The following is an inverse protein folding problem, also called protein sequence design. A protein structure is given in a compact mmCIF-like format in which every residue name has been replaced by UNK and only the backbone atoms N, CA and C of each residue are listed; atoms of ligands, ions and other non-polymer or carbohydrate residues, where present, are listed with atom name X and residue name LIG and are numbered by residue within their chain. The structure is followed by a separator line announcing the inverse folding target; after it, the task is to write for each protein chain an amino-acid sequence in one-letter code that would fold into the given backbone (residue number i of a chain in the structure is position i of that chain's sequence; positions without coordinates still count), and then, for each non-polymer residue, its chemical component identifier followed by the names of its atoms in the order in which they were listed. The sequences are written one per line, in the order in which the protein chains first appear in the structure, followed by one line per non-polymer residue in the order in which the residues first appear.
data_IF_428334441804
#
_entry.id   IF_428334441804
#
_cell.length_a   1.000
_cell.length_b   1.000
_cell.length_c   1.000
_cell.angle_alpha   90.00
_cell.angle_beta   90.00
_cell.angle_gamma   90.00
#
_symmetry.space_group_name_H-M   'P 1'
#
loop_
_entity.id
_entity.type
_entity.pdbx_description
1 polymer ?
#
# COMPACT_ATOMS: atom_id res chain seq x y z
N UNK A 1 -15.31 -13.60 -31.61
CA UNK A 1 -15.79 -12.87 -30.55
C UNK A 1 -14.21 -12.51 -29.92
N UNK A 2 -14.17 -11.45 -29.64
CA UNK A 2 -12.30 -11.67 -28.99
C UNK A 2 -13.11 -11.68 -27.71
N UNK A 3 -12.91 -12.51 -26.47
CA UNK A 3 -12.71 -12.84 -24.99
C UNK A 3 -12.16 -12.05 -24.51
N UNK A 4 -12.48 -11.06 -23.48
CA UNK A 4 -11.64 -10.36 -22.37
C UNK A 4 -11.23 -11.16 -22.04
N UNK A 5 -11.83 -11.97 -21.17
CA UNK A 5 -11.23 -12.95 -19.72
C UNK A 5 -11.55 -14.63 -20.60
N UNK A 6 -10.73 -15.06 -20.46
CA UNK A 6 -10.49 -16.58 -21.04
C UNK A 6 -10.59 -17.90 -20.15
N UNK A 7 -10.94 -17.22 -18.51
CA UNK A 7 -11.07 -18.45 -17.72
C UNK A 7 -11.55 -17.68 -16.35
N UNK A 8 -12.59 -18.36 -15.77
CA UNK A 8 -13.23 -18.13 -14.43
C UNK A 8 -12.09 -17.74 -13.82
N UNK A 9 -11.08 -17.97 -13.23
CA UNK A 9 -9.78 -17.65 -12.65
C UNK A 9 -9.35 -15.83 -13.00
N UNK A 10 -9.38 -16.08 -14.45
CA UNK A 10 -9.12 -14.79 -14.91
C UNK A 10 -9.78 -13.10 -14.93
N UNK A 11 -11.56 -13.38 -14.96
CA UNK A 11 -12.68 -13.02 -14.36
C UNK A 11 -12.31 -12.39 -13.31
N UNK A 12 -12.31 -13.41 -11.84
CA UNK A 12 -12.21 -12.84 -10.62
C UNK A 12 -10.96 -11.94 -10.57
N UNK A 13 -9.23 -11.90 -11.13
CA UNK A 13 -8.80 -11.30 -10.97
C UNK A 13 -8.68 -10.14 -11.63
N UNK A 14 -9.09 -9.79 -12.76
CA UNK A 14 -9.70 -8.65 -13.04
C UNK A 14 -10.29 -7.88 -12.37
N UNK A 15 -11.68 -8.71 -11.85
CA UNK A 15 -13.15 -7.99 -11.15
C UNK A 15 -12.08 -7.57 -9.89
N UNK A 16 -11.38 -8.33 -9.52
CA UNK A 16 -10.37 -7.79 -7.74
C UNK A 16 -9.62 -7.03 -8.30
N UNK A 17 -9.01 -6.60 -9.03
CA UNK A 17 -7.80 -6.01 -9.46
C UNK A 17 -8.77 -4.13 -9.98
N UNK A 18 -9.59 -4.31 -10.20
CA UNK A 18 -10.31 -2.84 -11.00
C UNK A 18 -10.75 -2.25 -9.50
N UNK A 19 -11.55 -3.47 -8.71
CA UNK A 19 -12.13 -3.20 -7.32
C UNK A 19 -10.76 -2.92 -6.36
N UNK A 20 -9.69 -2.98 -6.73
CA UNK A 20 -8.50 -2.96 -5.77
C UNK A 20 -7.98 -1.25 -6.13
N UNK A 21 -7.77 -1.05 -7.11
CA UNK A 21 -7.54 0.04 -7.88
C UNK A 21 -8.43 1.01 -7.48
N UNK A 22 -9.68 1.21 -7.50
CA UNK A 22 -10.56 2.04 -7.05
C UNK A 22 -10.69 2.06 -6.05
N UNK A 23 -10.55 1.58 -5.01
CA UNK A 23 -10.36 1.29 -3.45
C UNK A 23 -9.07 1.80 -2.98
N UNK A 24 -8.08 1.62 -3.39
CA UNK A 24 -6.60 1.82 -3.23
C UNK A 24 -6.53 3.16 -3.30
N UNK A 25 -7.13 3.85 -4.98
CA UNK A 25 -7.26 5.44 -4.94
C UNK A 25 -7.95 6.19 -4.08
N UNK A 26 -9.46 5.51 -3.88
CA UNK A 26 -9.50 6.18 -2.47
C UNK A 26 -9.06 6.41 -1.19
N UNK A 27 -8.46 5.18 -1.02
CA UNK A 27 -8.07 5.47 0.14
C UNK A 27 -6.64 6.27 0.32
N UNK A 28 -5.85 7.00 -0.82
CA UNK A 28 -5.17 7.64 -0.78
C UNK A 28 -5.77 9.14 -0.82
N UNK A 29 -6.90 9.57 -1.10
CA UNK A 29 -7.13 11.00 -1.44
C UNK A 29 -8.02 10.69 -0.11
N UNK A 30 -8.62 10.24 0.37
CA UNK A 30 -9.44 10.08 1.75
C UNK A 30 -8.35 11.09 3.00
N UNK A 31 -8.93 11.94 3.73
CA UNK A 31 -8.30 12.17 5.38
C UNK A 31 -8.54 11.28 5.67
N UNK A 32 -6.57 11.20 6.85
CA UNK A 32 -6.53 10.38 7.19
C UNK A 32 -6.27 11.37 8.85
N UNK A 33 -6.47 10.42 10.35
CA UNK A 33 -7.05 8.96 9.92
C UNK A 33 -9.23 9.19 10.03
N UNK A 34 -9.52 8.40 9.43
CA UNK A 34 -11.28 8.11 10.04
C UNK A 34 -11.65 6.97 9.30
N UNK A 35 -13.34 6.59 9.72
CA UNK A 35 -14.12 5.59 9.74
C UNK A 35 -14.65 5.02 8.56
N UNK A 36 -14.43 5.91 7.10
CA UNK A 36 -14.59 5.84 6.11
C UNK A 36 -12.87 5.15 5.72
N UNK A 37 -11.95 5.78 5.64
CA UNK A 37 -10.75 5.69 5.42
C UNK A 37 -10.23 4.37 5.81
N UNK A 38 -10.57 3.66 7.43
CA UNK A 38 -10.22 2.30 7.50
C UNK A 38 -11.59 1.36 6.65
N UNK A 39 -12.59 1.73 6.43
CA UNK A 39 -13.69 0.84 5.83
C UNK A 39 -13.03 0.40 4.09
N UNK A 40 -12.95 1.39 3.70
CA UNK A 40 -12.28 1.12 2.57
C UNK A 40 -11.01 0.61 2.62
N UNK A 41 -9.73 1.07 3.19
CA UNK A 41 -8.82 0.29 3.45
C UNK A 41 -8.38 -1.13 3.67
N UNK A 42 -9.88 -1.95 4.48
CA UNK A 42 -10.02 -2.85 4.47
C UNK A 42 -10.58 -3.34 3.41
N UNK A 43 -11.59 -2.52 2.60
CA UNK A 43 -12.35 -3.36 1.64
C UNK A 43 -10.38 -3.39 0.31
N UNK A 44 -10.12 -2.55 0.51
CA UNK A 44 -8.44 -2.29 -0.48
C UNK A 44 -7.85 -3.55 -0.18
N UNK A 45 -7.70 -3.81 0.97
CA UNK A 45 -6.74 -4.69 1.25
C UNK A 45 -7.33 -6.26 1.01
N UNK A 46 -8.59 -6.45 1.79
CA UNK A 46 -9.22 -8.07 0.73
C UNK A 46 -8.94 -7.76 -0.69
N UNK A 47 -9.37 -7.01 -1.28
CA UNK A 47 -9.45 -6.86 -2.76
C UNK A 47 -8.21 -7.38 -3.48
N UNK A 48 -7.60 -6.48 -2.98
CA UNK A 48 -5.76 -6.84 -3.60
C UNK A 48 -5.46 -8.06 -3.15
N UNK A 49 -6.02 -8.65 -1.61
CA UNK A 49 -5.17 -10.01 -1.24
C UNK A 49 -6.15 -11.04 -2.55
N UNK A 50 -6.85 -10.72 -2.85
CA UNK A 50 -7.79 -11.71 -4.04
C UNK A 50 -7.48 -11.76 -5.10
N UNK A 51 -6.77 -10.34 -5.85
CA UNK A 51 -6.06 -10.17 -7.16
C UNK A 51 -5.07 -10.89 -6.68
N UNK A 52 -4.19 -11.16 -5.80
CA UNK A 52 -2.70 -11.51 -5.61
C UNK A 52 -2.92 -12.81 -5.48
N UNK A 53 -3.52 -13.17 -4.99
CA UNK A 53 -4.23 -15.04 -5.03
C UNK A 53 -4.36 -15.69 -6.09
N UNK A 54 -5.48 -14.92 -6.66
CA UNK A 54 -6.22 -15.27 -8.21
C UNK A 54 -5.25 -15.34 -9.50
N UNK A 55 -3.98 -14.44 -9.29
CA UNK A 55 -2.69 -14.55 -10.22
C UNK A 55 -1.79 -15.69 -9.88
N UNK A 56 -1.49 -16.77 -8.90
CA UNK A 56 -1.25 -18.14 -8.45
C UNK A 56 -1.98 -19.10 -9.72
N UNK A 57 -3.19 -18.67 -10.10
CA UNK A 57 -4.00 -19.73 -10.63
C UNK A 57 -3.87 -19.08 -12.48
N UNK A 58 -3.18 -18.01 -13.13
CA UNK A 58 -3.28 -17.87 -14.18
C UNK A 58 -1.68 -17.76 -14.63
N UNK A 59 -1.57 -18.86 -15.59
CA UNK A 59 -0.38 -19.44 -16.40
C UNK A 59 -0.03 -18.84 -18.22
N UNK A 60 -1.28 -18.20 -18.23
CA UNK A 60 -1.23 -18.05 -19.84
C UNK A 60 0.29 -17.27 -20.64
N UNK A 61 0.34 -16.17 -20.03
CA UNK A 61 2.26 -15.51 -20.42
C UNK A 61 2.97 -16.54 -20.66
N UNK A 62 3.16 -17.16 -19.27
CA UNK A 62 4.29 -17.65 -19.76
C UNK A 62 4.82 -19.26 -19.42
N UNK A 63 2.98 -19.64 -19.80
CA UNK A 63 3.00 -20.89 -19.72
C UNK A 63 3.69 -21.89 -18.20
N UNK A 64 3.55 -21.29 -17.32
CA UNK A 64 4.18 -21.32 -16.11
C UNK A 64 4.23 -20.38 -15.10
N UNK A 65 5.24 -20.93 -13.99
CA UNK A 65 5.32 -19.68 -12.92
C UNK A 65 6.32 -19.13 -13.72
N UNK A 66 6.28 -17.27 -14.32
CA UNK A 66 6.78 -16.73 -14.84
C UNK A 66 7.13 -15.59 -13.94
N UNK A 67 7.34 -13.93 -14.79
CA UNK A 67 7.83 -12.69 -13.83
C UNK A 67 6.65 -12.30 -13.32
N UNK A 68 4.99 -12.64 -13.72
CA UNK A 68 4.14 -12.11 -12.95
C UNK A 68 3.74 -12.56 -11.54
N UNK A 69 3.81 -13.57 -11.50
CA UNK A 69 4.23 -14.48 -10.28
C UNK A 69 5.31 -13.52 -9.29
N UNK A 70 6.56 -13.41 -9.82
CA UNK A 70 7.27 -12.81 -8.63
C UNK A 70 7.16 -11.70 -8.37
N UNK A 71 6.31 -10.86 -9.46
CA UNK A 71 5.79 -9.65 -8.81
C UNK A 71 4.55 -9.62 -7.86
N UNK A 72 3.52 -10.63 -8.10
CA UNK A 72 2.55 -10.82 -7.05
C UNK A 72 2.94 -10.83 -5.80
N UNK A 73 4.50 -11.44 -5.59
CA UNK A 73 5.19 -11.69 -4.24
C UNK A 73 5.61 -10.41 -3.70
N UNK A 74 6.11 -9.94 -4.83
CA UNK A 74 6.49 -8.58 -4.23
C UNK A 74 5.15 -8.03 -4.11
N UNK A 75 4.48 -7.70 -4.41
CA UNK A 75 3.05 -6.96 -4.08
C UNK A 75 2.77 -7.45 -2.55
N UNK A 76 2.09 -8.46 -2.63
CA UNK A 76 2.44 -9.31 -1.54
C UNK A 76 3.17 -8.56 -0.32
N UNK A 77 4.35 -8.90 -0.29
CA UNK A 77 5.07 -8.29 0.65
C UNK A 77 5.46 -6.59 0.63
N UNK A 78 4.99 -5.83 -0.12
CA UNK A 78 4.77 -4.64 -0.06
C UNK A 78 3.32 -4.73 1.16
N UNK A 79 2.09 -5.18 0.75
CA UNK A 79 1.10 -5.29 1.41
C UNK A 79 1.37 -5.23 2.74
N UNK A 80 1.58 -6.52 2.85
CA UNK A 80 2.18 -6.96 4.44
C UNK A 80 2.79 -6.03 4.83
N UNK A 81 3.45 -5.80 4.62
CA UNK A 81 4.63 -4.58 5.02
C UNK A 81 4.02 -3.16 5.50
N UNK A 82 3.02 -2.78 4.47
CA UNK A 82 2.14 -1.73 4.88
C UNK A 82 0.77 -2.07 6.12
N UNK A 83 0.60 -3.71 5.97
CA UNK A 83 -0.53 -3.81 7.49
C UNK A 83 0.29 -4.52 8.57
N UNK A 84 1.58 -4.74 8.85
CA UNK A 84 1.99 -4.98 9.86
C UNK A 84 2.13 -3.97 10.74
N UNK A 85 2.68 -2.85 10.39
CA UNK A 85 2.68 -1.76 11.50
C UNK A 85 1.33 -1.52 12.08
N UNK A 86 0.45 -1.80 11.51
CA UNK A 86 -1.42 -1.73 11.91
C UNK A 86 -1.46 -2.86 12.91
N UNK A 87 -0.99 -3.88 12.67
CA UNK A 87 -1.27 -5.05 14.04
C UNK A 87 -0.62 -5.28 14.76
N UNK A 88 0.54 -4.58 14.68
CA UNK A 88 1.92 -4.36 15.65
C UNK A 88 1.82 -3.10 16.26
N UNK A 89 0.91 -1.78 15.85
CA UNK A 89 0.93 -0.59 16.66
C UNK A 89 1.45 -0.28 17.41
N UNK A 90 1.09 -1.21 18.88
CA UNK A 90 1.91 -0.78 19.96
C UNK A 90 3.39 -0.85 20.28
N UNK A 91 3.92 -1.73 19.42
CA UNK A 91 5.36 -2.34 19.45
C UNK A 91 6.30 -1.76 18.25
N UNK A 92 5.60 -1.30 17.61
CA UNK A 92 6.15 -0.05 16.54
C UNK A 92 6.37 1.37 16.26
N UNK A 93 7.44 1.94 17.08
CA UNK A 93 7.51 3.20 16.64
C UNK A 93 7.59 3.89 14.82
N UNK A 94 6.65 4.99 15.11
CA UNK A 94 6.43 5.26 14.27
C UNK A 94 5.68 4.78 12.89
N UNK A 95 4.68 3.77 13.44
CA UNK A 95 3.96 2.85 12.19
C UNK A 95 3.25 3.55 11.16
N UNK A 96 2.98 4.78 11.67
CA UNK A 96 2.32 5.74 10.79
C UNK A 96 2.52 5.87 9.36
N UNK A 97 4.06 6.67 9.32
CA UNK A 97 4.67 7.16 8.58
C UNK A 97 5.03 5.65 7.87
N UNK A 98 5.59 4.34 8.11
CA UNK A 98 5.79 3.04 7.74
C UNK A 98 4.04 2.70 6.67
N UNK A 99 2.80 2.65 7.84
CA UNK A 99 1.67 2.14 6.89
C UNK A 99 1.68 2.82 5.55
N UNK A 100 1.67 4.50 5.98
CA UNK A 100 1.18 5.20 4.56
C UNK A 100 2.33 5.10 3.25
N UNK A 101 3.29 4.83 3.84
CA UNK A 101 4.70 4.91 2.89
C UNK A 101 3.92 3.24 1.99
N UNK A 102 4.03 2.43 2.73
CA UNK A 102 3.99 0.87 1.77
C UNK A 102 2.53 0.69 1.19
N UNK A 103 1.61 1.02 1.74
CA UNK A 103 -0.31 1.10 1.24
C UNK A 103 0.01 2.03 0.04
N UNK A 104 0.94 3.24 -0.22
CA UNK A 104 0.83 4.18 -0.75
C UNK A 104 1.89 3.49 -1.90
N UNK A 105 3.05 2.91 -1.89
CA UNK A 105 4.05 2.48 -3.04
C UNK A 105 2.58 0.50 -2.99
N UNK A 106 2.45 -0.11 -2.53
CA UNK A 106 0.99 -0.95 -3.33
C UNK A 106 0.15 -0.90 -4.28
N UNK A 107 -0.65 0.75 -4.53
CA UNK A 107 -1.31 1.23 -4.98
C UNK A 107 -0.30 1.46 -6.44
N UNK A 108 0.73 2.53 -6.10
CA UNK A 108 1.31 2.19 -7.29
C UNK A 108 1.57 1.34 -8.37
N UNK A 109 2.33 0.16 -7.26
CA UNK A 109 1.99 -1.14 -8.34
C UNK A 109 1.07 -1.55 -9.06
N UNK A 110 0.20 -1.25 -8.38
CA UNK A 110 -1.35 -1.60 -9.34
C UNK A 110 -1.48 -0.40 -10.17
N UNK A 111 -0.75 0.48 -10.78
CA UNK A 111 -0.80 1.38 -11.06
C UNK A 111 0.05 0.73 -12.56
N UNK A 112 1.49 0.36 -12.18
CA UNK A 112 2.07 -0.11 -13.10
C UNK A 112 1.75 -1.12 -13.68
N UNK A 113 1.19 -2.30 -12.61
CA UNK A 113 0.64 -3.57 -13.28
C UNK A 113 -0.56 -3.34 -14.37
N UNK A 114 -1.39 -2.37 -13.75
CA UNK A 114 -2.58 -2.23 -15.28
C UNK A 114 -1.85 -1.39 -16.52
N UNK A 115 -0.98 -0.59 -16.46
CA UNK A 115 -0.44 0.18 -17.50
C UNK A 115 0.34 -0.82 -18.47
N UNK A 116 0.54 -1.73 -17.75
CA UNK A 116 1.84 -3.09 -18.26
C UNK A 116 0.91 -4.03 -19.06
N UNK A 117 -0.23 -4.23 -18.24
CA UNK A 117 -1.32 -4.99 -18.99
C UNK A 117 -2.10 -4.74 -20.16
N UNK A 118 -2.17 -2.76 -20.35
CA UNK A 118 -2.73 -2.26 -21.41
C UNK A 118 -1.95 -2.70 -22.07
N UNK A 119 -0.96 -2.40 -22.18
CA UNK A 119 0.48 -2.12 -23.01
C UNK A 119 0.80 -3.48 -23.85
N UNK A 120 1.52 -4.61 -23.25
CA UNK A 120 1.51 -5.60 -23.50
C UNK A 120 0.38 -6.33 -24.51
N UNK A 121 -0.91 -5.73 -24.46
CA UNK A 121 -1.73 -6.32 -26.04
C UNK A 121 -1.59 -4.89 -27.11
N UNK A 122 -0.40 -4.33 -27.11
CA UNK A 122 -0.41 -3.54 -28.05
C UNK A 122 0.70 -4.17 -29.00
N UNK A 123 0.56 -4.13 -29.91
CA UNK A 123 1.59 -5.28 -30.81
C UNK A 123 2.57 -4.03 -31.45
N UNK A 124 3.68 -4.74 -31.56
CA UNK A 124 5.47 -3.96 -31.67
C UNK A 124 6.22 -3.46 -30.26
N UNK A 125 5.65 -3.84 -29.55
CA UNK A 125 6.53 -3.96 -27.89
C UNK A 125 6.92 -5.42 -27.38
N UNK A 126 8.62 -5.23 -27.03
CA UNK A 126 8.85 -6.38 -26.28
C UNK A 126 8.30 -6.17 -25.10
N UNK A 127 8.13 -7.09 -24.19
CA UNK A 127 7.52 -7.16 -22.38
C UNK A 127 8.32 -6.48 -21.81
N UNK A 128 10.16 -6.14 -21.84
CA UNK A 128 11.05 -5.73 -21.34
C UNK A 128 10.46 -4.15 -21.60
N UNK A 129 10.45 -3.29 -22.44
CA UNK A 129 10.12 -2.44 -22.98
C UNK A 129 8.94 -1.60 -22.25
N UNK A 130 7.76 -2.61 -22.48
CA UNK A 130 6.38 -2.17 -21.93
C UNK A 130 6.65 -2.43 -20.28
N UNK A 131 7.38 -3.27 -19.59
CA UNK A 131 7.88 -3.39 -18.03
C UNK A 131 8.19 -1.87 -17.43
N UNK A 132 9.00 -1.80 -18.59
CA UNK A 132 10.38 -0.71 -17.64
C UNK A 132 9.63 0.54 -18.10
N UNK A 133 9.10 1.04 -19.29
CA UNK A 133 8.02 2.48 -19.34
C UNK A 133 7.05 2.54 -18.17
N UNK A 134 6.31 1.65 -17.79
CA UNK A 134 5.17 1.51 -17.42
C UNK A 134 5.48 1.74 -15.82
N UNK A 135 6.80 1.08 -15.50
CA UNK A 135 7.29 1.17 -14.48
C UNK A 135 8.04 2.77 -14.15
N UNK A 136 8.03 2.86 -14.93
CA UNK A 136 9.19 4.55 -14.91
C UNK A 136 7.73 5.53 -15.10
N UNK A 137 6.88 5.89 -15.57
CA UNK A 137 5.75 6.46 -16.23
C UNK A 137 4.80 6.60 -14.50
N UNK A 138 4.92 5.23 -14.31
CA UNK A 138 4.12 5.43 -12.87
C UNK A 138 4.99 6.00 -11.61
N UNK A 139 6.27 5.01 -11.48
CA UNK A 139 7.11 5.41 -10.07
C UNK A 139 7.76 6.57 -10.02
N UNK A 140 7.78 6.78 -11.16
CA UNK A 140 9.19 8.57 -11.44
C UNK A 140 8.04 9.87 -10.54
N UNK A 141 6.54 9.84 -11.11
CA UNK A 141 6.15 10.33 -10.98
C UNK A 141 5.51 11.11 -9.14
N UNK A 142 4.92 9.56 -9.21
CA UNK A 142 4.94 8.42 -7.95
C UNK A 142 5.81 8.72 -6.76
N UNK A 143 6.99 8.63 -6.60
CA UNK A 143 8.14 9.12 -5.97
C UNK A 143 8.16 10.45 -5.89
N UNK A 144 8.13 11.43 -6.85
CA UNK A 144 7.95 12.83 -6.55
C UNK A 144 6.82 12.99 -5.82
N UNK A 145 5.80 12.53 -5.46
CA UNK A 145 4.71 13.04 -5.12
C UNK A 145 4.68 12.09 -3.79
N UNK A 146 5.25 11.35 -3.26
CA UNK A 146 5.44 10.55 -2.30
C UNK A 146 6.84 11.77 -1.38
N UNK A 147 7.81 11.63 -2.03
CA UNK A 147 8.65 12.79 -1.34
C UNK A 147 7.81 14.19 -0.78
N UNK A 148 6.91 14.35 -0.85
CA UNK A 148 5.81 15.80 -0.57
C UNK A 148 5.28 15.48 0.30
N UNK A 149 4.28 14.11 0.27
CA UNK A 149 3.68 13.97 1.30
C UNK A 149 3.98 13.03 2.43
N UNK A 150 5.22 12.61 2.49
CA UNK A 150 6.16 11.85 3.42
C UNK A 150 6.42 12.93 4.73
N UNK A 151 6.75 14.51 4.32
CA UNK A 151 7.47 15.29 5.12
C UNK A 151 6.32 15.42 6.09
N UNK A 152 4.96 15.48 5.21
CA UNK A 152 3.57 15.57 6.36
C UNK A 152 3.54 14.42 7.23
N UNK A 153 3.50 13.51 6.79
CA UNK A 153 3.68 12.20 7.54
C UNK A 153 3.99 11.98 8.87
N UNK A 154 5.51 12.28 8.45
CA UNK A 154 6.41 12.52 9.38
C UNK A 154 6.28 13.66 10.68
N UNK A 155 5.55 14.86 10.64
CA UNK A 155 5.18 15.76 11.19
C UNK A 155 4.33 15.15 12.03
N UNK A 156 2.99 14.19 11.64
CA UNK A 156 1.88 13.97 11.96
C UNK A 156 2.48 13.01 13.27
N UNK A 157 3.07 11.89 12.88
CA UNK A 157 4.03 10.52 13.43
C UNK A 157 4.50 11.22 14.87
N UNK A 158 5.70 12.04 14.63
CA UNK A 158 6.49 12.69 15.76
C UNK A 158 5.26 13.66 16.87
N UNK A 159 4.48 13.95 16.42
CA UNK A 159 3.87 14.92 17.47
C UNK A 159 2.51 13.94 18.16
N UNK A 160 2.06 12.46 17.15
CA UNK A 160 1.31 11.44 18.21
C UNK A 160 2.26 10.91 19.09
N UNK A 161 3.40 10.63 18.41
CA UNK A 161 4.55 9.51 19.46
C UNK A 161 5.14 10.77 20.91
N UNK A 162 4.82 12.19 20.87
CA UNK A 162 5.20 13.02 22.06
C UNK A 162 4.03 12.74 22.93
N UNK A 163 2.66 13.22 22.31
CA UNK A 163 2.10 12.87 23.17
C UNK A 163 1.35 11.39 24.22
N UNK A 164 1.65 10.33 23.27
CA UNK A 164 1.66 9.31 23.88
C UNK A 164 2.73 9.47 25.12
N UNK A 165 4.31 9.67 24.96
CA UNK A 165 5.16 9.93 25.77
C UNK A 165 4.81 10.72 27.24
N UNK A 166 4.22 11.76 26.70
CA UNK A 166 3.88 12.71 27.67
C UNK A 166 2.36 11.65 29.09
N UNK A 167 1.75 11.34 28.36
CA UNK A 167 0.62 10.39 29.20
C UNK A 167 1.26 8.99 29.52
N UNK A 168 2.35 9.04 29.44
CA UNK A 168 2.63 7.58 30.27
C UNK A 168 3.98 7.70 31.29
N UNK A 169 4.71 9.19 31.96
CA UNK A 169 4.89 9.52 32.12
C UNK A 169 4.15 10.28 33.41
N UNK A 170 4.59 9.15 34.92
CA UNK A 170 4.03 9.72 36.06
C UNK A 170 4.16 10.76 36.37
N UNK A 171 3.23 11.83 37.11
CA UNK A 171 3.44 13.21 37.05
C UNK A 171 4.23 12.74 38.91
N UNK A 172 6.07 13.19 37.83
CA UNK A 172 7.02 13.35 38.82
C UNK A 172 6.25 14.29 40.85
N UNK A 173 6.56 13.85 41.32
CA UNK A 173 6.04 14.21 42.61
C UNK A 173 6.76 15.83 42.39
N UNK A 174 6.26 17.00 42.57
CA UNK A 174 6.76 17.77 42.36
C UNK A 174 7.56 17.99 43.90
N UNK A 175 8.74 18.22 43.85
CA UNK A 175 9.34 18.65 45.37
C UNK A 175 9.90 19.91 45.96
N UNK A 176 8.45 20.29 45.82
CA UNK A 176 8.46 21.37 46.58
C UNK A 176 7.22 21.82 47.80
N UNK A 177 7.45 20.71 48.84
CA UNK A 177 6.90 20.73 50.20
C UNK A 177 8.03 20.35 51.22
N UNK A 178 9.30 20.57 51.24
CA UNK A 178 10.80 20.58 52.29
C UNK A 178 11.17 21.39 52.24
N UNK A 179 11.29 23.14 52.41
CA UNK A 179 11.40 23.92 52.83
C UNK A 179 10.50 25.12 53.52
N UNK A 180 9.56 24.06 54.50
CA UNK A 180 8.66 24.94 55.32
C UNK A 180 8.60 24.51 56.93
N UNK A 181 9.45 23.69 56.87
CA UNK A 181 9.93 23.20 58.57
C UNK A 181 11.43 22.72 58.87
N UNK A 182 12.13 23.65 59.51
CA UNK A 182 13.40 23.06 60.14
C UNK A 182 13.75 24.54 60.48
#
# INVERSE_FOLDING_TARGET
MHNLVYSTWGLIHLLAAVLSLVLGTAVLVLPKPGRLHRRLGYGYVGTLALMLSTSFAIYRQFHGFGIFHVAALLSAATLLAGMVPVWGRQRVRNWQPLHYGFMYLSVLELYVALLAEVLVRVPGFSFWEVAGASSAVVLLPGAVLFNRLRRQWQIVGSRTDLAAVSRVRPEVPTLAAETAAG
#
